data_IF_740404257935
#
_entry.id   IF_740404257935
#
_cell.length_a   1.000
_cell.length_b   1.000
_cell.length_c   1.000
_cell.angle_alpha   90.00
_cell.angle_beta   90.00
_cell.angle_gamma   90.00
#
_symmetry.space_group_name_H-M   'P 1'
#
loop_
_entity.id
_entity.type
_entity.pdbx_description
1 polymer ?
#
# COMPACT_ATOMS: atom_id res chain seq x y z
N UNK A 1 -23.20 -1.22 1.19
CA UNK A 1 -22.62 -2.67 0.83
C UNK A 1 -20.92 -1.71 0.69
N UNK A 2 -20.09 -1.79 1.06
CA UNK A 2 -18.56 -1.25 1.00
C UNK A 2 -18.32 -1.94 -0.97
N UNK A 3 -18.18 -1.15 -1.52
CA UNK A 3 -17.88 -1.26 -3.16
C UNK A 3 -16.34 -1.71 -3.46
N UNK A 4 -15.26 -1.59 -2.41
CA UNK A 4 -14.05 -2.05 -2.49
C UNK A 4 -13.60 -3.58 -2.62
N UNK A 5 -15.21 -4.68 -2.70
CA UNK A 5 -15.05 -6.21 -2.69
C UNK A 5 -14.64 -5.96 -4.41
N UNK A 6 -15.71 -5.37 -5.07
CA UNK A 6 -15.83 -5.44 -6.74
C UNK A 6 -15.05 -5.45 -7.66
N UNK A 7 -14.13 -4.48 -7.05
CA UNK A 7 -13.17 -4.02 -7.84
C UNK A 7 -11.45 -5.02 -7.80
N UNK A 8 -11.49 -5.70 -6.77
CA UNK A 8 -10.89 -7.24 -6.65
C UNK A 8 -10.85 -7.83 -7.81
N UNK A 9 -11.53 -7.94 -8.27
CA UNK A 9 -11.73 -8.83 -9.05
C UNK A 9 -10.40 -8.22 -10.59
N UNK A 10 -10.50 -7.90 -10.93
CA UNK A 10 -9.04 -7.53 -12.13
C UNK A 10 -8.37 -6.80 -11.85
N UNK A 11 -7.92 -6.72 -10.60
CA UNK A 11 -6.45 -5.92 -10.18
C UNK A 11 -5.64 -6.68 -9.63
N UNK A 12 -4.20 -7.05 -10.23
CA UNK A 12 -3.54 -7.95 -9.37
C UNK A 12 -3.26 -7.36 -8.13
N UNK A 13 -3.47 -8.75 -7.10
CA UNK A 13 -3.33 -8.91 -5.80
C UNK A 13 -2.73 -8.16 -4.66
N UNK A 14 -1.51 -7.52 -5.48
CA UNK A 14 0.02 -6.98 -5.20
C UNK A 14 -0.79 -5.42 -5.33
N UNK A 15 -1.07 -4.89 -6.31
CA UNK A 15 -1.57 -3.35 -6.78
C UNK A 15 -2.99 -3.09 -5.91
N UNK A 16 -3.98 -3.76 -5.43
CA UNK A 16 -4.77 -3.86 -4.69
C UNK A 16 -4.37 -3.80 -3.28
N UNK A 17 -3.33 -4.85 -2.91
CA UNK A 17 -2.94 -4.43 -1.64
C UNK A 17 -2.06 -2.74 -1.25
N UNK A 18 -1.47 -2.48 -2.17
CA UNK A 18 -0.63 -1.21 -2.17
C UNK A 18 -1.47 0.08 -2.13
N UNK A 19 -2.78 -0.28 -3.12
CA UNK A 19 -3.63 0.95 -2.88
C UNK A 19 -4.65 1.45 -1.49
N UNK A 20 -4.57 0.17 -1.01
CA UNK A 20 -5.77 0.54 0.11
C UNK A 20 -4.47 0.50 1.39
N UNK A 21 -3.17 0.30 1.31
CA UNK A 21 -2.33 0.81 2.26
C UNK A 21 -2.46 2.23 2.39
N UNK A 22 -2.31 2.81 0.69
CA UNK A 22 -2.00 4.04 1.05
C UNK A 22 -3.56 4.85 1.16
N UNK A 23 -4.35 4.39 0.89
CA UNK A 23 -6.06 5.01 1.53
C UNK A 23 -5.84 4.86 3.27
N UNK A 24 -5.60 3.74 3.81
CA UNK A 24 -5.04 3.85 5.34
C UNK A 24 -4.72 4.62 5.81
N UNK A 25 -3.04 5.16 5.32
CA UNK A 25 -2.35 6.15 5.99
C UNK A 25 -2.67 7.26 5.56
N UNK A 26 -3.31 7.13 4.66
CA UNK A 26 -4.15 8.99 4.84
C UNK A 26 -5.07 9.19 5.68
N UNK A 27 -5.97 8.31 5.42
CA UNK A 27 -7.17 8.54 6.39
C UNK A 27 -7.10 8.40 7.32
N UNK A 28 -5.78 7.80 8.03
CA UNK A 28 -5.38 7.63 9.56
C UNK A 28 -4.35 8.67 9.88
N UNK A 29 -4.05 9.37 9.37
CA UNK A 29 -2.73 10.63 8.99
C UNK A 29 -1.26 9.41 10.03
N UNK A 30 -1.25 8.41 9.25
CA UNK A 30 -0.21 7.73 9.28
C UNK A 30 1.54 8.09 9.01
N UNK A 31 2.08 8.23 10.20
CA UNK A 31 3.52 9.03 9.98
C UNK A 31 4.60 7.99 9.32
N UNK A 32 4.35 6.71 9.74
CA UNK A 32 5.13 5.80 8.97
C UNK A 32 4.75 4.20 8.37
N UNK A 33 5.23 4.01 7.46
CA UNK A 33 4.71 2.68 6.82
C UNK A 33 6.01 1.66 6.92
N UNK A 34 6.07 0.72 8.04
CA UNK A 34 6.74 -0.34 7.40
C UNK A 34 6.92 -1.50 6.71
N UNK A 35 7.99 -1.42 5.52
CA UNK A 35 7.86 -3.06 4.37
C UNK A 35 8.99 -3.67 4.92
N UNK A 36 8.76 -5.17 5.22
CA UNK A 36 10.28 -6.08 5.36
C UNK A 36 9.69 -6.89 4.01
N UNK A 37 10.80 -6.77 3.22
CA UNK A 37 10.94 -7.07 1.62
C UNK A 37 12.26 -7.41 2.04
N UNK A 38 12.22 -9.03 1.14
CA UNK A 38 13.74 -9.25 0.25
C UNK A 38 14.11 -8.84 -0.96
N UNK A 39 13.12 -8.29 -1.68
CA UNK A 39 13.95 -7.64 -3.07
C UNK A 39 13.23 -6.21 -2.89
N UNK A 40 12.76 -5.80 -2.40
CA UNK A 40 12.00 -4.00 -2.22
C UNK A 40 11.04 -4.53 -3.20
N UNK A 41 10.21 -4.99 -4.02
CA UNK A 41 8.86 -5.09 -4.54
C UNK A 41 8.18 -4.59 -3.89
N UNK A 42 7.45 -5.00 -2.98
CA UNK A 42 6.63 -4.35 -2.27
C UNK A 42 6.75 -2.69 -1.93
N UNK A 43 7.64 -2.59 -1.57
CA UNK A 43 7.99 -1.08 -0.76
C UNK A 43 7.94 -0.29 -2.58
N UNK A 44 8.44 -0.49 -3.58
CA UNK A 44 7.82 0.04 -4.59
C UNK A 44 6.67 -0.06 -5.31
N UNK A 45 5.82 -1.03 -4.95
CA UNK A 45 4.28 -0.97 -5.38
C UNK A 45 3.54 -0.04 -4.12
N UNK A 46 4.38 -0.08 -2.86
CA UNK A 46 3.12 1.27 -2.01
C UNK A 46 4.07 2.86 -2.40
N UNK A 47 4.90 2.94 -3.18
CA UNK A 47 5.83 3.88 -2.74
C UNK A 47 5.39 4.77 -4.67
N UNK A 48 4.77 3.86 -5.37
CA UNK A 48 4.04 4.78 -6.74
C UNK A 48 2.66 6.18 -6.25
N UNK A 49 2.20 4.71 -4.90
CA UNK A 49 0.98 6.22 -4.62
C UNK A 49 1.79 6.82 -4.04
N UNK A 50 2.77 7.48 -3.78
CA UNK A 50 3.46 9.12 -3.23
C UNK A 50 2.58 8.76 -2.01
N UNK A 51 2.54 8.08 -0.39
CA UNK A 51 2.27 8.45 0.57
C UNK A 51 2.45 9.48 1.27
N UNK A 52 2.36 10.76 2.11
CA UNK A 52 2.78 11.34 2.89
C UNK A 52 3.84 10.39 4.21
N UNK A 53 3.13 9.62 4.86
CA UNK A 53 4.04 8.62 5.42
C UNK A 53 4.97 8.45 4.95
N UNK A 54 6.29 7.82 6.08
CA UNK A 54 7.55 7.78 5.75
C UNK A 54 7.65 6.65 5.15
N UNK A 55 8.28 5.85 4.53
CA UNK A 55 8.10 4.56 4.31
C UNK A 55 9.81 3.69 4.12
N UNK A 56 10.07 3.07 6.01
CA UNK A 56 10.73 2.56 5.67
C UNK A 56 11.09 1.01 5.48
N UNK A 57 11.63 0.47 5.05
CA UNK A 57 12.06 -1.19 4.22
C UNK A 57 13.44 -1.65 5.24
N UNK A 58 12.63 -2.51 5.90
CA UNK A 58 14.00 -3.46 6.14
C UNK A 58 14.11 -4.89 5.27
N UNK A 59 15.42 -5.11 4.93
CA UNK A 59 15.89 -6.18 4.14
C UNK A 59 16.29 -7.22 4.87
#
# INVERSE_FOLDING_TARGET
>A
MPSHFLTAKTKNISESISANVFDLAEENNVRTIIVDSLSGLTARLISRFRPEAKIIVLT
#
